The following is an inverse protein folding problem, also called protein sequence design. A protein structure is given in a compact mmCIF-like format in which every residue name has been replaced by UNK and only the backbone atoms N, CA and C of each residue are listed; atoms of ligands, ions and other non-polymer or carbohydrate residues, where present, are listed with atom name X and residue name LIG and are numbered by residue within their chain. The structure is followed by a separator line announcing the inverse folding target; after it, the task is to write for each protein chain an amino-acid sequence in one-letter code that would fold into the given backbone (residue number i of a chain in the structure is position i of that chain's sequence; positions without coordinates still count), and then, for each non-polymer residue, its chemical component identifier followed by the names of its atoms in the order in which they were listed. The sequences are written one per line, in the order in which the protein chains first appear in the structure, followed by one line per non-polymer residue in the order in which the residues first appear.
data_IF_319168615579
#
_entry.id   IF_319168615579
#
_cell.length_a   1.000
_cell.length_b   1.000
_cell.length_c   1.000
_cell.angle_alpha   90.00
_cell.angle_beta   90.00
_cell.angle_gamma   90.00
#
_symmetry.space_group_name_H-M   'P 1'
#
loop_
_entity.id
_entity.type
_entity.pdbx_description
1 polymer ?
#
# COMPACT_ATOMS: atom_id res chain seq x y z
N UNK A 1 -13.82 -0.34 12.21
CA UNK A 1 -14.15 -1.74 12.61
C UNK A 1 -14.27 -1.10 14.30
N UNK A 2 -14.85 -1.64 15.02
CA UNK A 2 -15.61 -1.20 16.42
C UNK A 2 -15.37 -2.37 17.38
N UNK A 3 -14.29 -2.05 18.08
CA UNK A 3 -13.53 -2.88 19.56
C UNK A 3 -14.88 -3.01 20.60
N UNK A 4 -15.31 -3.64 20.95
CA UNK A 4 -16.64 -3.17 21.95
C UNK A 4 -16.49 -4.28 23.53
N UNK A 5 -16.79 -3.65 24.84
CA UNK A 5 -16.75 -4.30 25.62
C UNK A 5 -18.01 -3.77 27.07
N UNK A 6 -18.38 -4.84 27.25
CA UNK A 6 -19.83 -4.88 28.34
C UNK A 6 -19.19 -4.10 29.78
N UNK A 7 -19.34 -2.91 30.42
CA UNK A 7 -19.27 -2.38 31.15
C UNK A 7 -20.42 -2.83 32.74
N UNK A 8 -20.24 -4.23 33.81
CA UNK A 8 -20.94 -3.91 35.15
C UNK A 8 -20.81 -3.60 36.06
N UNK A 9 -21.55 -2.80 36.68
CA UNK A 9 -21.78 -2.18 38.30
C UNK A 9 -20.90 -3.37 39.11
N UNK A 10 -19.69 -2.89 39.78
CA UNK A 10 -19.10 -3.82 40.61
C UNK A 10 -19.99 -3.52 41.65
N UNK A 11 -19.96 -4.93 42.63
CA UNK A 11 -20.98 -4.97 43.94
C UNK A 11 -19.53 -4.19 44.97
N UNK A 12 -20.28 -2.98 45.72
CA UNK A 12 -19.95 -2.41 46.71
C UNK A 12 -19.88 -3.53 48.03
N UNK A 13 -20.68 -4.49 47.58
CA UNK A 13 -21.30 -5.61 48.71
C UNK A 13 -21.05 -7.04 48.25
N UNK A 14 -20.41 -7.85 48.66
CA UNK A 14 -20.40 -9.64 48.34
C UNK A 14 -22.09 -9.76 47.68
N UNK A 15 -22.92 -9.71 48.26
CA UNK A 15 -24.17 -10.50 48.47
C UNK A 15 -25.39 -9.61 48.10
N UNK A 16 -25.57 -8.55 47.36
CA UNK A 16 -26.54 -7.66 47.13
C UNK A 16 -26.24 -7.16 45.63
N UNK A 17 -25.35 -7.13 44.78
CA UNK A 17 -25.90 -6.80 43.22
C UNK A 17 -24.69 -8.22 42.72
N UNK A 18 -25.22 -9.16 41.85
CA UNK A 18 -24.33 -9.44 40.68
C UNK A 18 -24.93 -9.16 39.39
N UNK A 19 -23.98 -8.64 38.45
CA UNK A 19 -24.67 -8.61 37.37
C UNK A 19 -25.15 -7.60 36.70
N UNK A 20 -25.38 -6.10 37.56
CA UNK A 20 -26.18 -5.38 36.69
C UNK A 20 -25.36 -4.64 35.34
N UNK A 21 -25.89 -4.24 34.00
CA UNK A 21 -25.43 -4.26 33.10
C UNK A 21 -25.03 -2.63 32.75
N UNK A 22 -23.86 -2.14 32.76
CA UNK A 22 -23.94 -0.70 32.84
C UNK A 22 -24.39 -0.02 31.48
N UNK A 23 -23.47 -0.38 30.97
CA UNK A 23 -23.38 0.07 29.45
C UNK A 23 -22.47 -0.38 28.55
N UNK A 24 -22.10 -0.03 27.41
CA UNK A 24 -21.26 -0.50 26.20
C UNK A 24 -20.08 0.19 25.98
N UNK A 25 -18.88 0.05 26.45
CA UNK A 25 -17.42 1.14 25.70
C UNK A 25 -17.17 0.34 24.48
N UNK A 26 -16.86 1.38 23.68
CA UNK A 26 -16.59 1.06 22.44
C UNK A 26 -15.23 1.93 22.01
N UNK A 27 -14.40 1.51 21.35
CA UNK A 27 -13.65 2.32 20.38
C UNK A 27 -13.18 1.75 18.77
N UNK A 28 -13.31 2.63 18.00
CA UNK A 28 -12.94 2.62 16.49
C UNK A 28 -11.31 2.47 16.13
N UNK A 29 -11.26 1.44 15.67
CA UNK A 29 -9.62 1.15 14.99
C UNK A 29 -10.35 1.47 13.55
N UNK A 30 -9.27 2.43 12.66
CA UNK A 30 -9.51 2.61 11.18
C UNK A 30 -8.86 1.62 10.77
N UNK A 31 -9.38 1.02 9.72
CA UNK A 31 -8.88 -0.21 8.78
C UNK A 31 -7.12 0.31 7.93
N UNK A 32 -7.27 1.88 7.87
CA UNK A 32 -6.17 2.59 7.09
C UNK A 32 -4.88 2.44 8.27
N UNK A 33 -5.31 2.58 9.59
CA UNK A 33 -3.96 2.37 10.51
C UNK A 33 -3.70 1.17 10.50
N UNK A 34 -4.40 -0.26 9.88
CA UNK A 34 -3.70 -1.61 9.93
C UNK A 34 -3.52 -1.68 8.38
N UNK A 35 -3.96 -1.57 7.62
CA UNK A 35 -3.16 -1.29 6.37
C UNK A 35 -1.92 -0.62 6.23
N UNK A 36 -1.30 0.31 6.87
CA UNK A 36 -0.15 0.87 7.48
C UNK A 36 0.71 0.16 7.31
N UNK A 37 0.32 -0.78 8.65
CA UNK A 37 1.90 -2.03 9.39
C UNK A 37 1.87 -2.90 7.39
N UNK A 38 1.07 -3.17 7.12
CA UNK A 38 1.29 -3.83 5.45
C UNK A 38 2.76 -3.08 4.82
N UNK A 39 3.90 -3.82 4.62
CA UNK A 39 5.03 -3.61 3.41
C UNK A 39 4.42 -3.83 2.43
N UNK A 40 4.01 -2.64 1.73
CA UNK A 40 3.31 -2.83 0.35
C UNK A 40 4.72 -2.86 -0.55
N UNK A 41 5.74 -2.22 -0.48
CA UNK A 41 7.02 -2.17 -1.18
C UNK A 41 7.68 -3.56 -1.09
N UNK A 42 7.51 -4.30 -0.43
CA UNK A 42 7.69 -6.16 -0.25
C UNK A 42 7.01 -6.73 -1.21
N UNK A 43 5.30 -6.43 -1.68
CA UNK A 43 4.92 -7.21 -2.08
C UNK A 43 4.89 -7.55 -3.49
N UNK A 44 5.70 -6.23 -4.10
CA UNK A 44 5.81 -6.49 -5.30
C UNK A 44 4.55 -5.94 -6.17
N UNK A 45 4.20 -5.16 -7.63
CA UNK A 45 3.46 -4.88 -8.57
C UNK A 45 1.97 -5.37 -8.29
N UNK A 46 1.71 -6.37 -7.99
CA UNK A 46 0.81 -7.10 -8.18
C UNK A 46 0.65 -7.90 -7.41
N UNK A 47 1.27 -7.85 -6.07
CA UNK A 47 0.86 -8.13 -4.84
C UNK A 47 0.37 -7.66 -3.69
N UNK A 48 -0.76 -7.93 -2.84
CA UNK A 48 -1.74 -7.15 -2.07
C UNK A 48 -1.64 -8.09 -0.60
N UNK A 49 -2.05 -7.41 0.85
CA UNK A 49 -2.57 -8.31 1.20
C UNK A 49 -4.02 -7.93 1.75
N UNK A 50 -4.64 -8.59 2.22
CA UNK A 50 -5.79 -8.81 2.35
C UNK A 50 -6.55 -9.60 3.92
N UNK A 51 -7.39 -9.21 4.21
CA UNK A 51 -8.14 -9.62 5.75
C UNK A 51 -9.39 -10.14 5.82
N UNK A 52 -9.63 -11.29 6.03
CA UNK A 52 -11.11 -11.48 6.71
C UNK A 52 -11.94 -11.95 7.73
N UNK A 53 -12.96 -12.08 7.67
CA UNK A 53 -14.02 -12.15 9.33
C UNK A 53 -14.20 -13.55 9.43
N UNK A 54 -13.99 -14.35 10.44
CA UNK A 54 -14.46 -15.94 10.34
C UNK A 54 -16.26 -16.08 10.29
N UNK A 55 -16.55 -15.23 9.18
CA UNK A 55 -17.99 -15.38 8.69
C UNK A 55 -17.75 -15.11 6.78
N UNK A 56 -16.26 -15.13 6.82
CA UNK A 56 -15.85 -15.19 5.27
C UNK A 56 -16.02 -13.40 4.16
N UNK A 57 -16.77 -12.72 5.67
CA UNK A 57 -16.91 -11.01 4.94
C UNK A 57 -15.09 -10.18 4.66
N UNK A 58 -14.97 -9.20 3.74
CA UNK A 58 -13.67 -8.49 3.73
C UNK A 58 -13.41 -7.27 4.97
N UNK A 59 -12.76 -7.31 5.53
CA UNK A 59 -12.04 -6.66 6.54
C UNK A 59 -11.40 -5.61 4.99
N UNK A 60 -10.74 -5.76 4.61
CA UNK A 60 -9.58 -5.18 3.72
C UNK A 60 -9.29 -5.83 2.56
N UNK A 61 -9.50 -4.87 0.91
CA UNK A 61 -9.19 -6.03 -0.22
C UNK A 61 -8.95 -4.67 -0.97
N UNK A 62 -7.89 -4.48 -2.11
CA UNK A 62 -7.74 -3.92 -3.71
C UNK A 62 -8.88 -3.50 -4.43
N UNK A 63 -9.70 -4.21 -4.50
CA UNK A 63 -11.11 -4.59 -4.98
C UNK A 63 -12.37 -4.43 -4.24
N UNK A 64 -12.19 -4.07 -3.16
CA UNK A 64 -13.24 -3.82 -1.74
C UNK A 64 -13.49 -2.36 -1.83
N UNK A 65 -13.75 -2.06 -3.07
CA UNK A 65 -14.75 -0.20 -3.26
C UNK A 65 -15.13 0.08 -2.74
N UNK A 66 -15.62 1.28 -1.87
CA UNK A 66 -16.68 1.81 -1.62
C UNK A 66 -17.59 2.64 -2.04
N UNK A 67 -18.50 2.16 -2.55
CA UNK A 67 -18.72 2.56 -3.68
C UNK A 67 -20.11 3.79 -3.73
N UNK A 68 -19.83 4.75 -3.46
CA UNK A 68 -20.91 6.06 -3.83
C UNK A 68 -21.61 6.17 -4.78
N UNK A 69 -22.82 5.87 -4.90
CA UNK A 69 -23.70 5.65 -6.60
C UNK A 69 -23.03 7.26 -6.36
N UNK A 70 -23.23 7.35 -7.88
CA UNK A 70 -22.55 8.45 -8.36
C UNK A 70 -23.07 9.93 -8.30
N UNK A 71 -23.03 10.91 -7.32
CA UNK A 71 -23.01 11.76 -7.97
C UNK A 71 -24.08 12.21 -6.04
N UNK A 72 -23.97 10.88 -4.85
CA UNK A 72 -24.50 10.80 -3.55
C UNK A 72 -23.48 10.25 -2.92
N UNK A 73 -22.98 10.98 -1.77
CA UNK A 73 -22.12 10.64 -0.82
C UNK A 73 -22.82 9.72 0.30
N UNK A 74 -23.24 8.54 -0.40
CA UNK A 74 -23.92 7.20 0.40
C UNK A 74 -23.36 5.98 -0.40
N UNK A 75 -23.08 5.28 0.72
CA UNK A 75 -22.21 3.86 0.39
C UNK A 75 -23.13 3.09 0.30
N UNK A 76 -22.85 1.98 -0.46
CA UNK A 76 -23.60 1.05 -0.88
C UNK A 76 -24.42 0.55 0.60
N UNK A 77 -25.39 -0.07 0.12
CA UNK A 77 -25.98 -0.94 1.48
C UNK A 77 -25.07 -1.79 1.93
N UNK A 78 -24.28 -3.10 1.40
CA UNK A 78 -23.74 -4.05 1.65
C UNK A 78 -22.94 -4.05 1.51
N UNK A 79 -22.04 -2.40 1.71
CA UNK A 79 -20.47 -2.62 1.70
C UNK A 79 -19.80 -3.52 2.56
N UNK A 80 -20.25 -3.39 4.22
CA UNK A 80 -19.89 -4.12 5.12
C UNK A 80 -19.80 -5.62 5.24
N UNK A 81 -20.58 -6.09 4.08
CA UNK A 81 -20.25 -7.41 4.11
C UNK A 81 -19.99 -8.36 2.97
N UNK A 82 -19.48 -7.92 1.79
CA UNK A 82 -19.02 -8.49 1.10
C UNK A 82 -18.19 -9.67 1.58
N UNK A 83 -18.59 -11.13 0.76
CA UNK A 83 -17.67 -12.00 0.91
C UNK A 83 -16.42 -11.97 0.05
N UNK A 84 -15.21 -12.85 0.66
CA UNK A 84 -14.14 -12.99 -0.50
C UNK A 84 -14.89 -13.57 -1.87
N UNK A 85 -15.25 -14.36 -1.90
CA UNK A 85 -15.87 -15.49 -2.55
C UNK A 85 -16.14 -14.74 -4.17
N UNK A 86 -16.63 -12.74 -3.77
CA UNK A 86 -17.77 -12.18 -4.78
C UNK A 86 -16.38 -11.29 -5.29
N UNK A 87 -15.44 -11.28 -4.55
CA UNK A 87 -13.84 -10.54 -4.91
C UNK A 87 -12.79 -11.82 -5.67
N UNK A 88 -12.54 -12.88 -5.30
CA UNK A 88 -11.86 -14.02 -6.00
C UNK A 88 -12.47 -15.01 -6.35
N UNK A 89 -13.38 -14.48 -7.33
CA UNK A 89 -14.33 -15.15 -7.88
C UNK A 89 -14.02 -16.21 -8.50
N UNK A 90 -12.28 -17.05 -8.88
CA UNK A 90 -11.53 -18.17 -9.90
C UNK A 90 -11.16 -19.11 -8.43
N UNK A 91 -11.72 -18.67 -7.34
CA UNK A 91 -11.53 -20.03 -6.30
C UNK A 91 -12.87 -20.62 -6.58
N UNK A 92 -13.45 -21.51 -7.04
CA UNK A 92 -14.63 -22.05 -7.53
C UNK A 92 -14.93 -23.02 -6.35
N UNK A 93 -13.71 -23.35 -5.56
CA UNK A 93 -14.25 -24.84 -4.90
C UNK A 93 -14.28 -24.19 -3.52
N UNK A 94 -14.05 -22.64 -3.06
CA UNK A 94 -13.94 -21.90 -1.88
C UNK A 94 -12.81 -21.76 -1.33
N UNK A 95 -11.98 -23.09 -1.18
CA UNK A 95 -10.52 -23.93 -0.72
C UNK A 95 -10.00 -23.03 0.30
N UNK A 96 -9.59 -21.14 -0.61
CA UNK A 96 -9.11 -20.43 0.10
C UNK A 96 -9.91 -19.97 0.95
N UNK A 97 -11.15 -19.75 0.73
CA UNK A 97 -11.85 -18.45 1.34
C UNK A 97 -12.08 -19.88 2.51
N UNK A 98 -12.51 -21.32 2.54
CA UNK A 98 -12.88 -21.85 3.38
C UNK A 98 -11.46 -21.64 4.47
N UNK A 99 -10.53 -22.03 3.75
CA UNK A 99 -9.62 -22.49 4.61
C UNK A 99 -8.89 -21.20 5.83
N UNK A 100 -9.11 -19.84 5.39
CA UNK A 100 -9.26 -18.66 5.85
C UNK A 100 -9.88 -18.68 7.22
N UNK A 101 -11.42 -18.86 6.76
CA UNK A 101 -12.47 -18.66 7.76
C UNK A 101 -12.68 -19.94 9.01
N UNK A 102 -11.82 -20.88 8.59
CA UNK A 102 -11.55 -22.19 9.48
C UNK A 102 -10.48 -21.72 10.27
N UNK A 103 -9.59 -20.64 9.68
CA UNK A 103 -8.43 -20.29 10.59
C UNK A 103 -7.32 -21.07 10.87
N UNK A 104 -7.29 -21.80 9.20
CA UNK A 104 -6.10 -22.30 8.79
C UNK A 104 -4.77 -21.62 8.45
N UNK A 105 -3.44 -22.41 8.94
CA UNK A 105 -2.34 -21.61 8.29
C UNK A 105 -1.93 -22.21 6.88
N UNK A 106 -1.76 -22.12 5.75
CA UNK A 106 -1.05 -22.19 4.60
C UNK A 106 -1.16 -21.54 2.86
N UNK A 107 -0.69 -22.54 2.46
CA UNK A 107 -0.46 -21.52 1.01
C UNK A 107 -1.48 -22.23 0.25
N UNK A 108 -2.10 -21.09 -1.13
CA UNK A 108 -2.76 -21.57 -1.95
C UNK A 108 -2.42 -20.88 -3.15
N UNK A 109 -2.47 -21.91 -4.68
CA UNK A 109 -1.79 -21.01 -5.80
C UNK A 109 -2.76 -21.20 -6.67
N UNK A 110 -3.09 -20.15 -7.74
CA UNK A 110 -4.59 -20.28 -8.52
C UNK A 110 -3.87 -19.29 -9.86
N UNK A 111 -4.38 -19.35 -10.74
CA UNK A 111 -4.78 -18.37 -11.82
C UNK A 111 -6.13 -17.26 -11.46
N UNK A 112 -5.48 -16.06 -11.88
CA UNK A 112 -6.54 -15.02 -11.35
C UNK A 112 -6.75 -14.34 -12.71
N UNK A 113 -7.46 -13.44 -12.86
CA UNK A 113 -7.73 -11.71 -13.92
C UNK A 113 -8.06 -11.21 -12.86
N UNK A 114 -6.95 -10.01 -13.44
CA UNK A 114 -7.25 -8.35 -13.35
C UNK A 114 -7.73 -7.65 -13.71
N UNK A 115 -8.76 -7.30 -13.65
CA UNK A 115 -9.11 -5.92 -14.79
C UNK A 115 -8.04 -4.50 -14.39
N UNK A 116 -7.34 -4.37 -15.63
CA UNK A 116 -6.64 -2.94 -15.62
C UNK A 116 -7.06 -1.82 -15.97
N UNK A 117 -6.98 -0.92 -16.35
CA UNK A 117 -7.63 -0.08 -16.76
C UNK A 117 -8.91 0.74 -16.76
N UNK A 118 -9.77 0.83 -15.58
CA UNK A 118 -10.94 0.87 -15.51
C UNK A 118 -11.67 -0.41 -16.14
N UNK A 119 -11.15 -1.46 -16.28
CA UNK A 119 -11.83 -2.82 -16.44
C UNK A 119 -11.85 -2.66 -18.23
N UNK A 120 -10.87 -1.78 -18.77
CA UNK A 120 -10.76 -2.19 -20.19
C UNK A 120 -9.64 -3.00 -20.65
N UNK A 121 -9.09 -3.67 -19.52
CA UNK A 121 -8.28 -4.79 -20.35
C UNK A 121 -8.07 -5.79 -19.04
N UNK A 122 -7.47 -6.89 -18.97
CA UNK A 122 -7.80 -8.13 -18.06
C UNK A 122 -6.12 -8.29 -18.41
N UNK A 123 -5.39 -8.54 -17.42
CA UNK A 123 -4.58 -9.13 -16.76
C UNK A 123 -4.61 -10.80 -16.34
N UNK A 124 -4.17 -11.40 -17.04
CA UNK A 124 -4.17 -12.97 -16.37
C UNK A 124 -2.68 -13.18 -15.20
N UNK A 125 -2.77 -13.44 -14.11
CA UNK A 125 -1.71 -13.94 -13.68
C UNK A 125 -1.95 -14.81 -12.63
N UNK A 126 -0.76 -15.38 -12.29
CA UNK A 126 -0.66 -16.79 -11.71
C UNK A 126 -0.16 -16.33 -9.81
N UNK A 127 -1.02 -16.33 -9.12
CA UNK A 127 -1.28 -15.59 -7.54
C UNK A 127 -0.64 -17.13 -6.61
N UNK A 128 0.24 -16.83 -5.82
CA UNK A 128 0.33 -17.84 -4.96
C UNK A 128 -0.12 -16.93 -3.82
N UNK A 129 -1.08 -17.35 -3.33
CA UNK A 129 -1.70 -17.07 -1.31
C UNK A 129 -1.08 -17.85 -0.36
N UNK A 130 -0.90 -16.51 0.55
CA UNK A 130 -0.14 -17.13 2.00
C UNK A 130 -1.25 -16.87 2.82
N UNK A 131 -1.88 -17.64 3.55
CA UNK A 131 -3.05 -16.97 4.68
C UNK A 131 -2.51 -17.43 6.12
N UNK A 132 -3.07 -17.03 6.89
CA UNK A 132 -2.93 -17.49 8.82
C UNK A 132 -3.68 -16.37 9.53
N UNK A 133 -4.10 -17.00 10.41
CA UNK A 133 -4.90 -16.91 11.65
C UNK A 133 -4.31 -15.08 12.59
N UNK A 134 -5.02 -14.47 12.81
CA UNK A 134 -4.64 -12.95 13.71
C UNK A 134 -4.75 -13.29 15.12
N UNK A 135 -3.88 -14.22 15.76
CA UNK A 135 -4.37 -14.60 17.34
C UNK A 135 -4.85 -13.65 18.24
N UNK A 136 -5.45 -13.84 18.77
CA UNK A 136 -6.24 -13.22 20.03
C UNK A 136 -7.64 -12.45 19.16
N UNK A 137 -7.86 -12.53 17.93
CA UNK A 137 -8.72 -12.09 16.82
C UNK A 137 -10.05 -13.27 16.41
N UNK A 138 -11.03 -12.63 15.75
CA UNK A 138 -11.42 -13.67 14.98
C UNK A 138 -11.07 -13.23 13.56
N UNK A 139 -10.48 -12.63 12.84
CA UNK A 139 -9.98 -12.29 11.78
C UNK A 139 -8.44 -13.10 11.45
N UNK A 140 -8.62 -13.04 9.83
CA UNK A 140 -7.64 -14.27 9.21
C UNK A 140 -7.10 -13.09 8.34
N UNK A 141 -5.87 -13.16 7.88
CA UNK A 141 -4.56 -12.26 6.90
C UNK A 141 -4.40 -13.59 6.29
N UNK A 142 -4.87 -12.39 4.42
CA UNK A 142 -3.96 -13.16 3.30
C UNK A 142 -3.41 -12.31 2.48
N UNK A 143 -2.37 -12.95 2.37
CA UNK A 143 -1.33 -11.87 1.33
C UNK A 143 -1.16 -12.80 -0.20
N UNK A 144 -1.24 -12.44 -1.27
CA UNK A 144 -1.14 -12.48 -2.59
C UNK A 144 -0.16 -12.31 -3.00
N UNK A 145 1.04 -13.08 -3.33
CA UNK A 145 2.25 -12.34 -4.67
C UNK A 145 1.97 -13.42 -5.48
N UNK A 146 1.93 -12.51 -7.22
CA UNK A 146 2.03 -13.11 -8.28
C UNK A 146 3.42 -13.69 -8.53
N UNK A 147 3.31 -14.45 -9.15
CA UNK A 147 4.89 -15.53 -9.93
C UNK A 147 5.48 -14.62 -10.81
N UNK A 148 6.82 -14.03 -10.85
CA UNK A 148 7.63 -13.84 -11.35
C UNK A 148 7.46 -12.24 -11.29
N UNK A 149 6.87 -11.93 -10.23
CA UNK A 149 6.64 -10.19 -10.21
C UNK A 149 6.91 -9.94 -8.02
N UNK A 150 6.86 -10.76 -7.60
CA UNK A 150 6.72 -10.64 -6.09
C UNK A 150 7.71 -11.75 -5.43
N UNK A 151 8.38 -12.47 -6.08
CA UNK A 151 9.12 -13.50 -5.12
C UNK A 151 10.46 -13.24 -4.60
N UNK A 152 11.11 -12.23 -5.25
CA UNK A 152 12.75 -12.34 -5.11
C UNK A 152 12.85 -10.47 -5.40
N UNK A 153 13.19 -9.78 -4.59
CA UNK A 153 13.65 -8.90 -5.32
C UNK A 153 15.14 -8.20 -5.18
N UNK A 154 15.54 -7.06 -5.44
CA UNK A 154 16.84 -7.02 -5.39
C UNK A 154 17.07 -5.94 -4.16
N UNK A 155 18.19 -6.15 -3.10
CA UNK A 155 18.92 -5.39 -1.57
C UNK A 155 20.09 -4.64 -2.47
N UNK A 156 19.93 -3.61 -2.12
CA UNK A 156 21.18 -2.68 -2.34
C UNK A 156 21.57 -1.84 -1.11
N UNK A 157 22.58 -1.48 -1.06
CA UNK A 157 23.60 -0.54 -0.39
C UNK A 157 24.11 0.87 -1.31
N UNK A 158 23.87 1.72 -0.50
CA UNK A 158 24.55 3.17 -0.94
C UNK A 158 24.88 3.88 0.40
N UNK A 159 26.28 5.32 -0.42
CA UNK A 159 26.32 5.72 1.13
C UNK A 159 25.13 7.04 1.64
N UNK A 160 24.38 7.72 2.50
CA UNK A 160 23.88 8.15 2.59
C UNK A 160 23.83 9.24 1.87
N UNK A 161 25.47 9.91 1.60
CA UNK A 161 25.50 11.93 0.94
C UNK A 161 25.49 11.30 -0.76
N UNK A 162 25.57 10.17 -0.91
CA UNK A 162 25.24 9.55 -2.80
C UNK A 162 23.39 9.53 -2.84
N UNK A 163 23.11 8.88 -1.95
CA UNK A 163 21.76 8.86 -2.04
C UNK A 163 20.91 9.96 -1.20
N UNK A 164 21.28 10.97 -1.11
CA UNK A 164 20.70 11.82 -0.51
C UNK A 164 20.74 13.06 -2.02
N UNK A 165 22.02 12.80 -2.47
CA UNK A 165 22.42 13.90 -3.44
C UNK A 165 22.03 13.62 -4.39
N UNK A 166 21.32 12.27 -5.06
CA UNK A 166 20.23 12.07 -6.23
C UNK A 166 18.90 11.86 -5.81
N UNK A 167 18.54 11.95 -4.29
CA UNK A 167 16.84 11.81 -4.22
C UNK A 167 16.66 13.10 -4.46
N UNK A 168 17.50 14.36 -3.90
CA UNK A 168 17.05 15.76 -4.24
C UNK A 168 16.81 16.45 -5.69
N UNK A 169 17.52 15.70 -6.33
CA UNK A 169 17.58 15.65 -7.95
C UNK A 169 15.62 16.42 -8.52
N UNK A 170 16.27 17.69 -9.49
CA UNK A 170 14.18 18.42 -9.75
C UNK A 170 13.89 17.19 -10.43
N UNK A 171 14.39 16.06 -11.18
CA UNK A 171 13.58 15.14 -12.08
C UNK A 171 12.68 13.59 -11.18
N UNK A 172 13.58 13.99 -9.61
CA UNK A 172 12.93 13.15 -8.91
C UNK A 172 11.50 13.49 -7.86
N UNK A 173 10.28 12.43 -8.15
CA UNK A 173 9.41 12.72 -6.92
C UNK A 173 9.38 11.29 -6.52
N UNK A 174 9.36 11.35 -5.04
CA UNK A 174 8.55 10.10 -4.29
C UNK A 174 6.91 9.85 -4.11
N UNK A 175 6.09 8.67 -4.62
CA UNK A 175 4.66 8.56 -4.93
C UNK A 175 4.50 8.66 -3.11
N UNK A 176 3.06 9.67 -3.11
CA UNK A 176 2.13 10.27 -1.91
C UNK A 176 1.87 8.87 -1.10
N UNK A 177 1.78 8.14 -1.94
CA UNK A 177 1.10 6.88 -1.37
C UNK A 177 1.65 6.24 -0.02
N UNK A 178 3.29 6.10 -0.36
CA UNK A 178 4.24 5.45 0.35
C UNK A 178 4.69 6.46 1.49
N UNK A 179 4.28 5.75 2.37
CA UNK A 179 5.30 6.56 4.61
C UNK A 179 6.14 5.96 4.34
N UNK A 180 7.51 7.18 4.15
CA UNK A 180 8.97 6.47 4.65
C UNK A 180 8.86 6.96 5.92
N UNK A 181 8.60 8.23 6.16
CA UNK A 181 8.83 8.53 8.29
C UNK A 181 7.31 9.44 8.05
N UNK A 182 6.72 8.58 9.07
CA UNK A 182 5.39 9.28 10.11
C UNK A 182 4.72 10.39 10.60
N UNK A 183 4.95 11.20 9.65
CA UNK A 183 4.82 12.93 9.82
C UNK A 183 3.38 13.21 10.68
N UNK A 184 2.64 12.10 10.83
CA UNK A 184 1.23 12.53 10.99
C UNK A 184 1.13 12.28 12.75
N UNK A 185 2.01 11.75 13.77
CA UNK A 185 1.82 11.31 14.66
C UNK A 185 2.56 12.51 15.48
N UNK A 186 3.17 13.02 15.31
CA UNK A 186 3.45 14.52 15.93
C UNK A 186 3.04 15.98 14.87
N UNK A 187 2.44 16.70 16.00
CA UNK A 187 2.39 17.88 15.20
C UNK A 187 3.01 18.90 14.13
N UNK A 188 4.62 19.41 14.97
CA UNK A 188 5.86 19.13 14.83
C UNK A 188 6.29 18.82 13.59
N UNK A 189 5.61 17.47 12.67
CA UNK A 189 6.48 17.39 11.79
C UNK A 189 5.44 17.21 10.59
N UNK A 190 3.93 17.52 10.61
CA UNK A 190 3.06 17.58 9.66
C UNK A 190 3.67 18.50 8.32
N UNK A 191 3.97 19.58 8.47
CA UNK A 191 4.57 20.49 7.24
C UNK A 191 5.71 19.79 6.35
N UNK A 192 5.76 18.49 7.19
CA UNK A 192 7.48 18.32 6.29
C UNK A 192 7.06 17.31 4.89
N UNK A 193 7.59 17.66 3.88
CA UNK A 193 7.75 16.50 2.71
C UNK A 193 8.30 15.27 3.62
N UNK A 194 7.97 14.37 2.83
CA UNK A 194 8.22 12.66 2.68
C UNK A 194 9.87 12.91 2.46
N UNK A 195 10.85 13.93 1.71
CA UNK A 195 12.14 14.12 1.02
C UNK A 195 13.05 14.70 2.60
N UNK A 196 12.30 15.70 2.83
CA UNK A 196 12.46 16.58 4.41
C UNK A 196 12.30 15.81 5.10
N UNK A 197 11.77 14.80 5.72
CA UNK A 197 11.52 13.62 6.50
C UNK A 197 12.50 12.74 6.80
N UNK A 198 13.10 12.63 5.32
CA UNK A 198 14.02 11.63 4.88
C UNK A 198 15.42 12.17 5.18
N UNK A 199 15.84 13.72 5.14
CA UNK A 199 16.86 14.21 5.52
C UNK A 199 16.89 14.67 7.06
N UNK A 200 16.02 14.52 7.40
CA UNK A 200 15.99 15.07 8.99
C UNK A 200 16.29 13.93 9.75
N UNK A 201 15.79 12.38 9.17
CA UNK A 201 15.96 11.31 10.31
C UNK A 201 17.36 10.60 9.29
N UNK A 202 18.10 10.91 8.42
CA UNK A 202 19.41 10.58 8.14
C UNK A 202 20.24 11.49 8.86
N UNK A 203 20.67 13.04 8.85
CA UNK A 203 21.24 13.82 9.76
C UNK A 203 21.49 13.83 11.29
N UNK A 204 20.84 12.39 11.57
CA UNK A 204 20.93 12.41 13.09
C UNK A 204 19.93 12.92 13.69
N UNK A 205 18.39 13.81 13.27
CA UNK A 205 17.51 14.61 13.72
C UNK A 205 16.18 14.01 13.82
N UNK A 206 15.86 14.57 15.10
CA UNK A 206 14.72 14.37 16.13
C UNK A 206 13.99 13.12 16.57
N UNK A 207 14.00 13.62 18.30
CA UNK A 207 13.39 12.30 18.61
C UNK A 207 12.00 12.57 17.95
N UNK A 208 11.35 11.26 18.36
CA UNK A 208 10.07 10.39 18.00
C UNK A 208 9.46 10.84 16.57
N UNK A 209 10.21 11.02 15.49
CA UNK A 209 10.33 10.78 14.09
C UNK A 209 10.59 9.46 13.76
N UNK A 210 9.31 8.70 13.45
CA UNK A 210 9.40 7.06 13.49
C UNK A 210 9.39 6.98 11.89
N UNK A 211 10.51 6.50 11.07
CA UNK A 211 10.82 6.19 9.89
C UNK A 211 11.21 4.37 9.54
N UNK A 212 10.50 4.38 8.27
CA UNK A 212 11.19 2.41 7.90
C UNK A 212 12.19 2.99 7.37
N UNK A 213 13.33 2.63 8.49
CA UNK A 213 14.92 2.16 7.60
C UNK A 213 15.28 1.56 6.68
N UNK A 214 14.71 0.57 6.42
CA UNK A 214 14.64 -0.70 5.42
C UNK A 214 14.01 0.52 3.93
N UNK A 215 12.72 0.81 3.82
CA UNK A 215 12.32 1.21 2.76
C UNK A 215 13.33 2.40 2.48
N UNK A 216 13.91 3.15 3.13
CA UNK A 216 14.98 4.34 3.66
C UNK A 216 15.84 4.20 2.41
N UNK A 217 16.60 2.95 2.94
CA UNK A 217 17.78 2.68 2.04
C UNK A 217 17.38 1.87 0.59
N UNK A 218 16.66 1.41 0.62
CA UNK A 218 15.87 0.82 -0.71
C UNK A 218 15.93 2.42 -2.14
N UNK A 219 14.67 3.36 -1.14
CA UNK A 219 14.79 4.44 -1.81
C UNK A 219 16.47 5.31 -1.90
N UNK A 220 16.62 5.39 -1.28
CA UNK A 220 18.20 6.07 -2.05
C UNK A 220 19.30 5.47 -2.88
N UNK A 221 19.01 3.76 -2.87
CA UNK A 221 19.92 2.94 -3.41
C UNK A 221 19.20 3.05 -5.08
N UNK A 222 17.67 3.22 -5.31
CA UNK A 222 17.20 3.47 -6.78
C UNK A 222 17.23 4.83 -7.04
N UNK A 223 17.36 5.93 -5.82
CA UNK A 223 17.80 6.70 -6.80
C UNK A 223 19.41 7.07 -7.27
N UNK A 224 20.30 6.45 -6.90
CA UNK A 224 21.60 6.50 -6.91
C UNK A 224 21.98 5.52 -8.52
N UNK A 225 20.59 4.45 -8.93
CA UNK A 225 21.12 3.40 -9.80
C UNK A 225 20.22 3.77 -10.72
N UNK A 226 19.06 5.03 -10.42
CA UNK A 226 18.25 5.62 -11.55
C UNK A 226 19.04 6.97 -11.84
N UNK A 227 20.04 7.83 -11.46
CA UNK A 227 20.73 8.58 -11.79
C UNK A 227 20.85 8.60 -13.14
N UNK A 228 21.89 7.92 -13.89
CA UNK A 228 22.61 7.73 -15.01
C UNK A 228 21.18 7.78 -16.51
N UNK A 229 20.04 7.85 -15.78
CA UNK A 229 18.81 7.53 -16.79
C UNK A 229 18.86 9.12 -17.06
N UNK A 230 18.99 9.84 -16.36
CA UNK A 230 18.57 11.57 -16.71
C UNK A 230 20.03 12.02 -17.89
N UNK A 231 20.94 11.86 -17.32
CA UNK A 231 22.09 12.20 -18.63
C UNK A 231 21.61 11.18 -20.29
N UNK A 232 21.20 10.16 -19.89
CA UNK A 232 20.72 9.42 -21.25
C UNK A 232 19.25 10.18 -21.81
N UNK A 233 18.51 10.44 -21.07
CA UNK A 233 17.63 11.67 -21.65
C UNK A 233 17.61 12.53 -22.08
N UNK A 234 18.66 13.33 -21.30
CA UNK A 234 19.19 14.23 -21.84
C UNK A 234 20.12 14.17 -23.14
N UNK A 235 20.92 12.99 -23.23
CA UNK A 235 21.51 13.12 -24.59
C UNK A 235 20.72 12.50 -25.98
N UNK A 236 19.26 12.13 -25.20
CA UNK A 236 18.55 11.94 -26.42
C UNK A 236 17.22 13.30 -26.96
N UNK A 237 17.45 14.16 -25.98
CA UNK A 237 16.55 15.33 -26.23
C UNK A 237 17.60 16.25 -27.24
N UNK A 238 18.91 16.30 -27.16
CA UNK A 238 19.86 16.99 -27.72
C UNK A 238 20.38 16.16 -29.05
N UNK A 239 19.97 15.15 -28.98
CA UNK A 239 19.81 14.52 -30.71
C UNK A 239 18.38 14.92 -31.35
N UNK A 240 17.64 14.35 -30.82
CA UNK A 240 16.38 15.44 -31.33
C UNK A 240 16.17 16.62 -32.45
N UNK A 241 17.32 17.39 -32.41
CA UNK A 241 17.77 18.31 -33.78
C UNK A 241 17.56 17.25 -34.73
N UNK A 242 18.64 16.51 -34.46
CA UNK A 242 18.57 15.43 -35.98
C UNK A 242 17.31 14.17 -35.97
N UNK A 243 16.69 13.77 -35.28
CA UNK A 243 15.52 12.88 -35.09
C UNK A 243 13.92 13.25 -34.91
N UNK A 244 13.32 14.93 -35.26
CA UNK A 244 12.07 15.24 -35.15
C UNK A 244 10.71 14.11 -34.82
N UNK A 245 11.33 12.98 -35.90
CA UNK A 245 10.10 11.92 -36.02
C UNK A 245 9.94 10.91 -35.18
N UNK A 246 10.46 11.12 -33.88
CA UNK A 246 10.28 10.29 -32.95
C UNK A 246 9.07 10.20 -32.20
N UNK A 247 8.59 11.12 -32.03
CA UNK A 247 7.03 11.44 -31.73
C UNK A 247 7.16 10.37 -29.93
N UNK A 248 8.13 11.29 -29.30
CA UNK A 248 8.31 10.52 -27.91
C UNK A 248 8.24 12.14 -26.60
N UNK A 249 6.90 12.21 -26.27
CA UNK A 249 6.61 13.40 -25.24
C UNK A 249 7.46 13.46 -23.89
N UNK A 250 6.89 12.34 -23.63
CA UNK A 250 7.53 11.68 -22.33
C UNK A 250 7.91 11.16 -22.22
N UNK A 251 9.04 10.83 -20.84
CA UNK A 251 9.76 9.68 -20.41
C UNK A 251 9.66 9.51 -19.03
N UNK A 252 9.15 8.54 -18.49
CA UNK A 252 9.05 8.51 -16.81
C UNK A 252 9.59 6.85 -16.80
N UNK A 253 10.31 6.89 -15.42
CA UNK A 253 10.63 5.94 -14.91
C UNK A 253 10.19 5.70 -13.34
N UNK A 254 9.33 4.39 -12.84
CA UNK A 254 9.16 4.12 -11.96
C UNK A 254 9.67 3.16 -11.04
N UNK A 255 9.97 3.02 -9.97
CA UNK A 255 10.85 1.95 -8.97
C UNK A 255 9.51 1.62 -7.75
N UNK A 256 9.73 0.12 -7.61
CA UNK A 256 9.06 -0.55 -6.41
C UNK A 256 8.88 0.46 -5.18
N UNK A 257 10.09 1.45 -4.85
CA UNK A 257 9.99 1.94 -3.55
C UNK A 257 9.52 3.37 -3.49
N UNK A 258 8.66 3.35 -5.32
CA UNK A 258 7.76 4.58 -4.83
C UNK A 258 8.72 6.00 -5.72
N UNK A 259 9.75 5.83 -6.05
CA UNK A 259 10.57 6.58 -6.62
C UNK A 259 10.22 6.70 -7.90
N UNK A 260 9.92 8.04 -8.50
CA UNK A 260 10.20 8.13 -10.21
C UNK A 260 10.70 9.06 -10.54
N UNK A 261 10.83 8.90 -11.69
CA UNK A 261 12.22 9.88 -12.42
C UNK A 261 11.41 10.47 -13.31
N UNK A 262 10.90 11.49 -14.01
CA UNK A 262 10.25 12.22 -14.88
C UNK A 262 11.04 12.97 -15.75
N UNK A 263 11.02 12.82 -17.09
CA UNK A 263 12.08 13.91 -18.19
C UNK A 263 10.21 14.00 -19.54
N UNK A 264 10.74 15.81 -19.75
CA UNK A 264 9.85 16.11 -20.80
C UNK A 264 10.86 16.64 -22.05
N UNK A 265 10.41 16.00 -23.19
CA UNK A 265 10.89 15.78 -24.18
C UNK A 265 10.65 17.12 -25.44
N UNK A 266 9.57 18.01 -24.90
CA UNK A 266 8.28 19.14 -25.45
C UNK A 266 8.15 19.91 -24.49
N UNK A 267 7.93 21.21 -24.55
CA UNK A 267 7.39 22.05 -23.65
C UNK A 267 6.43 22.27 -23.06
N UNK A 268 6.24 22.09 -21.80
CA UNK A 268 4.84 21.56 -21.22
C UNK A 268 3.98 22.49 -21.85
N UNK A 269 4.03 23.63 -22.21
CA UNK A 269 2.66 23.92 -22.74
C UNK A 269 2.25 23.15 -24.11
N UNK A 270 3.21 22.56 -24.88
CA UNK A 270 2.71 21.52 -25.75
C UNK A 270 2.72 20.71 -25.51
N UNK A 271 2.46 19.75 -24.38
CA UNK A 271 1.31 18.80 -23.56
C UNK A 271 0.39 18.90 -23.75
N UNK A 272 -0.09 18.24 -24.82
CA UNK A 272 -1.57 18.84 -25.21
C UNK A 272 -2.90 18.43 -25.00
N UNK A 273 -3.52 19.53 -24.65
CA UNK A 273 -4.89 19.62 -24.05
C UNK A 273 -5.48 18.58 -24.61
N UNK A 274 -5.85 17.08 -24.67
CA UNK A 274 -6.51 16.25 -24.37
C UNK A 274 -7.55 15.22 -23.66
#
# INVERSE_FOLDING_TARGET
MQVVRTVFKSPGNPEKNKGILLGVVGTDVPVSELLKTIPKYKLGIHGYAFAITNNGYILTHPDLRPLYEQGKKRKKPNYSSVDLSEVEWEDKEDMLRNAMVNRKTGTFSMEVKKAVDKGRRVLVLHNDYYYTDIKGTPFSLGVALSKGHGKYFFRGSVTVEEGLHDLEHPDVALADEWTYCNTDEHPEHRYLSQIEAIKLYLNGGEPHLKCDKELIQEVLFDAVVTAPIEAYWTSLALNKSENSDKGVEIAYLGTRTGLSRINLFVMPYQLSNQ
#
